data_IF_660894273255
#
_entry.id   IF_660894273255
#
_cell.length_a   1.000
_cell.length_b   1.000
_cell.length_c   1.000
_cell.angle_alpha   90.00
_cell.angle_beta   90.00
_cell.angle_gamma   90.00
#
_symmetry.space_group_name_H-M   'P 1'
#
loop_
_entity.id
_entity.type
_entity.pdbx_description
1 polymer ?
#
# COMPACT_ATOMS: atom_id res chain seq x y z
N UNK A 1 -41.34 3.02 46.96
CA UNK A 1 -39.76 3.50 47.35
C UNK A 1 -39.81 4.64 47.37
N UNK A 2 -39.12 5.59 48.52
CA UNK A 2 -39.12 6.64 49.26
C UNK A 2 -38.29 7.92 48.42
N UNK A 3 -39.04 8.72 48.20
CA UNK A 3 -38.42 9.78 46.76
C UNK A 3 -36.84 10.05 47.36
N UNK A 4 -36.86 10.03 48.66
CA UNK A 4 -35.29 10.46 49.35
C UNK A 4 -34.21 9.60 48.54
N UNK A 5 -34.78 8.03 48.62
CA UNK A 5 -33.77 6.98 48.18
C UNK A 5 -33.64 7.15 46.92
N UNK A 6 -34.35 7.32 45.95
CA UNK A 6 -34.41 7.34 44.59
C UNK A 6 -33.52 8.82 44.06
N UNK A 7 -33.70 9.80 45.01
CA UNK A 7 -32.37 11.20 45.11
C UNK A 7 -31.09 10.79 45.14
N UNK A 8 -31.10 9.80 46.13
CA UNK A 8 -29.12 9.45 46.94
C UNK A 8 -29.03 8.63 45.91
N UNK A 9 -29.56 7.30 45.10
CA UNK A 9 -28.94 7.11 44.37
C UNK A 9 -28.28 7.62 42.73
N UNK A 10 -29.29 8.53 42.74
CA UNK A 10 -29.70 9.56 41.35
C UNK A 10 -27.94 10.61 41.79
N UNK A 11 -27.38 11.11 43.04
CA UNK A 11 -26.54 11.87 43.56
C UNK A 11 -25.17 10.90 43.18
N UNK A 12 -25.47 9.74 44.24
CA UNK A 12 -24.55 8.77 44.33
C UNK A 12 -23.88 8.49 42.33
N UNK A 13 -24.58 8.07 41.17
CA UNK A 13 -24.07 8.00 39.86
C UNK A 13 -23.53 9.18 39.18
N UNK A 14 -24.33 10.10 39.66
CA UNK A 14 -24.46 11.62 39.05
C UNK A 14 -22.27 11.95 39.93
N UNK A 15 -22.26 11.80 41.13
CA UNK A 15 -20.95 11.81 41.75
C UNK A 15 -19.88 10.83 40.49
N UNK A 16 -19.97 9.84 40.90
CA UNK A 16 -19.07 8.60 40.43
C UNK A 16 -19.44 8.92 38.45
N UNK A 17 -19.68 9.91 37.85
CA UNK A 17 -19.40 10.38 36.40
C UNK A 17 -18.26 11.18 36.31
N UNK A 18 -18.83 12.59 37.44
CA UNK A 18 -18.21 13.51 37.29
C UNK A 18 -16.84 13.52 38.14
N UNK A 19 -16.40 12.19 39.09
CA UNK A 19 -15.50 12.00 39.25
C UNK A 19 -14.27 10.91 38.54
N UNK A 20 -15.07 10.45 37.10
CA UNK A 20 -14.62 9.47 36.10
C UNK A 20 -14.14 11.03 34.91
N UNK A 21 -15.15 11.81 34.59
CA UNK A 21 -14.39 12.84 34.31
C UNK A 21 -13.25 13.77 34.80
N UNK A 22 -13.48 14.03 35.76
CA UNK A 22 -12.25 14.80 36.34
C UNK A 22 -10.27 13.59 36.67
N UNK A 23 -10.67 12.19 36.27
CA UNK A 23 -9.51 11.53 36.42
C UNK A 23 -9.32 11.52 34.97
N UNK A 24 -9.90 11.69 33.97
CA UNK A 24 -9.80 11.66 32.65
C UNK A 24 -9.08 12.98 32.34
N UNK A 25 -9.41 14.12 33.02
CA UNK A 25 -8.77 15.38 32.58
C UNK A 25 -7.15 15.62 32.81
N UNK A 26 -7.22 14.69 34.30
CA UNK A 26 -5.94 14.92 34.73
C UNK A 26 -5.22 14.03 34.47
N UNK A 27 -5.34 12.85 33.13
CA UNK A 27 -4.71 11.58 32.98
C UNK A 27 -4.50 10.67 33.63
N UNK A 28 -5.09 10.59 35.00
CA UNK A 28 -5.03 9.41 36.07
C UNK A 28 -5.88 7.81 35.02
N UNK A 29 -5.03 7.50 34.33
CA UNK A 29 -5.33 6.14 34.47
C UNK A 29 -5.40 5.10 35.83
N UNK A 30 -5.27 5.12 37.00
CA UNK A 30 -5.82 4.40 38.03
C UNK A 30 -6.36 4.87 38.87
N UNK A 31 -7.52 6.08 38.72
CA UNK A 31 -8.20 6.72 38.97
C UNK A 31 -9.56 6.20 37.77
N UNK A 32 -9.39 6.03 36.69
CA UNK A 32 -10.12 5.82 35.88
C UNK A 32 -10.85 4.36 36.21
N UNK A 33 -9.64 3.09 35.98
CA UNK A 33 -10.04 1.97 36.11
C UNK A 33 -10.41 1.88 37.62
N UNK A 34 -10.68 2.71 38.66
CA UNK A 34 -11.14 2.44 39.85
C UNK A 34 -12.83 2.41 39.68
N UNK A 35 -13.07 3.67 38.82
CA UNK A 35 -14.46 3.75 38.71
C UNK A 35 -15.17 2.97 37.83
N UNK A 36 -15.52 1.67 38.18
CA UNK A 36 -16.22 0.58 37.21
C UNK A 36 -17.52 0.77 36.68
N UNK A 37 -18.21 1.41 37.76
CA UNK A 37 -19.52 2.33 37.38
C UNK A 37 -19.76 3.38 35.76
N UNK A 38 -18.57 4.39 36.24
CA UNK A 38 -18.81 5.11 34.80
C UNK A 38 -18.16 4.91 33.44
N UNK A 39 -17.19 3.99 34.00
CA UNK A 39 -16.50 2.93 32.89
C UNK A 39 -17.80 2.42 32.09
N UNK A 40 -18.59 1.43 32.68
CA UNK A 40 -19.58 0.75 32.23
C UNK A 40 -20.36 1.73 31.53
N UNK A 41 -21.11 2.60 31.90
CA UNK A 41 -22.15 3.95 31.33
C UNK A 41 -21.08 4.68 29.93
N UNK A 42 -19.90 4.77 30.13
CA UNK A 42 -19.11 5.38 28.90
C UNK A 42 -18.85 4.09 28.12
N UNK A 43 -18.84 3.04 28.21
CA UNK A 43 -18.76 2.00 26.81
C UNK A 43 -20.51 1.34 26.44
N UNK A 44 -21.20 1.52 27.09
CA UNK A 44 -22.64 1.36 26.53
C UNK A 44 -22.71 2.51 25.16
N UNK A 45 -22.25 3.11 25.34
CA UNK A 45 -22.16 3.76 24.09
C UNK A 45 -21.81 3.86 22.81
N UNK A 46 -20.79 3.21 22.73
CA UNK A 46 -19.80 3.02 21.93
C UNK A 46 -19.57 2.24 20.96
N UNK A 47 -19.55 0.89 21.88
CA UNK A 47 -19.79 -0.66 20.92
C UNK A 47 -21.00 -1.18 21.54
N UNK A 48 -21.69 -1.18 20.76
CA UNK A 48 -22.36 -2.57 20.71
C UNK A 48 -22.25 -3.24 19.74
N UNK A 49 -21.59 -4.21 20.69
CA UNK A 49 -21.37 -5.75 19.36
C UNK A 49 -22.77 -6.07 19.59
N UNK A 50 -23.21 -6.63 18.31
CA UNK A 50 -24.60 -7.31 18.42
C UNK A 50 -24.57 -8.28 18.66
N UNK A 51 -25.65 -9.04 19.77
CA UNK A 51 -25.64 -10.07 20.54
C UNK A 51 -25.12 -10.94 19.84
N UNK A 52 -24.69 -12.25 19.94
CA UNK A 52 -23.91 -13.14 18.74
C UNK A 52 -25.61 -13.90 18.20
N UNK A 53 -26.73 -13.72 18.55
CA UNK A 53 -27.79 -14.62 18.41
C UNK A 53 -28.32 -13.57 16.73
N UNK A 54 -27.74 -12.17 16.91
CA UNK A 54 -28.07 -11.34 15.38
C UNK A 54 -27.04 -11.31 14.24
N UNK A 55 -25.83 -11.94 14.79
CA UNK A 55 -24.83 -12.38 13.81
C UNK A 55 -24.88 -13.69 13.13
N UNK A 56 -25.85 -13.57 11.74
CA UNK A 56 -25.49 -14.17 11.21
C UNK A 56 -24.35 -15.42 10.75
N UNK A 57 -24.19 -16.54 11.73
CA UNK A 57 -22.97 -17.61 10.98
C UNK A 57 -22.63 -17.86 9.74
N UNK A 58 -23.14 -17.70 8.85
CA UNK A 58 -23.04 -17.57 7.42
C UNK A 58 -21.80 -17.61 7.17
N UNK A 59 -20.56 -18.16 6.88
CA UNK A 59 -19.11 -18.49 6.32
C UNK A 59 -19.58 -17.39 5.00
N UNK A 60 -19.49 -16.31 4.32
CA UNK A 60 -18.95 -15.99 3.55
C UNK A 60 -18.82 -16.84 2.45
N UNK A 61 -19.44 -16.81 1.16
CA UNK A 61 -19.00 -17.34 0.50
C UNK A 61 -17.78 -17.71 -0.76
N UNK A 62 -17.30 -18.37 -0.72
CA UNK A 62 -16.11 -18.47 -1.53
C UNK A 62 -16.21 -17.67 -2.34
N UNK A 63 -15.05 -16.15 -2.63
CA UNK A 63 -15.44 -15.17 -3.87
C UNK A 63 -14.05 -15.21 -4.71
N UNK A 64 -14.32 -15.00 -6.03
CA UNK A 64 -13.04 -15.26 -6.77
C UNK A 64 -12.06 -14.71 -6.20
N UNK A 65 -12.11 -13.43 -5.68
CA UNK A 65 -10.64 -12.37 -5.01
C UNK A 65 -10.18 -12.90 -3.98
N UNK A 66 -10.41 -13.84 -3.52
CA UNK A 66 -9.82 -15.03 -2.01
C UNK A 66 -9.50 -16.26 -2.71
N UNK A 67 -9.75 -16.80 -3.72
CA UNK A 67 -8.91 -17.29 -5.25
C UNK A 67 -8.10 -17.17 -5.78
N UNK A 68 -7.90 -15.42 -5.91
CA UNK A 68 -6.48 -15.33 -6.65
C UNK A 68 -5.85 -14.47 -6.04
N UNK A 69 -6.35 -14.31 -4.55
CA UNK A 69 -5.52 -13.60 -3.39
C UNK A 69 -4.24 -14.79 -3.23
N UNK A 70 -2.87 -14.18 -3.71
CA UNK A 70 -1.89 -14.60 -3.59
C UNK A 70 -1.00 -15.08 -4.99
N UNK A 71 -1.56 -14.96 -6.42
CA UNK A 71 -1.52 -15.52 -7.47
C UNK A 71 -0.49 -14.62 -7.92
N UNK A 72 -0.07 -13.47 -7.43
CA UNK A 72 0.63 -12.51 -8.24
C UNK A 72 1.95 -12.73 -7.88
N UNK A 73 1.88 -12.90 -6.72
CA UNK A 73 3.30 -13.15 -6.03
C UNK A 73 3.88 -14.39 -6.37
N UNK A 74 2.86 -15.60 -6.62
CA UNK A 74 3.10 -17.05 -7.05
C UNK A 74 3.92 -17.12 -8.13
N UNK A 75 3.86 -16.19 -9.61
CA UNK A 75 3.81 -15.47 -10.78
C UNK A 75 4.99 -15.07 -10.75
N UNK A 76 5.10 -13.78 -9.73
CA UNK A 76 6.44 -13.76 -9.74
C UNK A 76 7.44 -14.38 -8.94
N UNK A 77 7.20 -14.79 -8.04
CA UNK A 77 8.09 -15.98 -7.76
C UNK A 77 9.01 -16.94 -8.80
N UNK A 78 7.57 -17.77 -9.17
CA UNK A 78 8.12 -18.73 -10.35
C UNK A 78 8.78 -17.79 -11.49
N UNK A 79 8.74 -17.05 -11.99
CA UNK A 79 9.58 -16.48 -13.10
C UNK A 79 10.82 -15.55 -12.77
N UNK A 80 11.33 -15.23 -11.15
CA UNK A 80 12.93 -14.83 -10.47
C UNK A 80 13.13 -16.45 -10.62
N UNK A 81 12.59 -17.73 -10.65
CA UNK A 81 13.05 -18.75 -10.31
C UNK A 81 13.36 -19.48 -11.62
N UNK A 82 12.70 -19.21 -12.80
CA UNK A 82 12.69 -19.34 -14.46
C UNK A 82 14.21 -18.74 -14.64
N UNK A 83 14.03 -17.13 -14.10
CA UNK A 83 15.35 -16.39 -14.39
C UNK A 83 16.89 -16.72 -13.96
N UNK A 84 16.63 -17.69 -12.75
CA UNK A 84 18.01 -17.75 -12.24
C UNK A 84 18.36 -19.15 -12.52
N UNK A 85 17.46 -19.67 -13.47
CA UNK A 85 17.89 -21.14 -13.77
C UNK A 85 18.95 -20.58 -15.14
N UNK A 86 20.05 -21.03 -14.99
CA UNK A 86 21.00 -21.04 -16.53
C UNK A 86 20.27 -21.18 -17.75
N UNK A 87 20.29 -20.34 -18.49
CA UNK A 87 20.44 -20.58 -19.98
C UNK A 87 20.28 -21.90 -20.44
N UNK A 88 19.30 -22.76 -20.86
CA UNK A 88 19.81 -23.81 -21.36
C UNK A 88 20.47 -23.83 -22.48
N UNK A 89 21.47 -23.57 -22.87
CA UNK A 89 22.62 -23.62 -23.70
C UNK A 89 22.26 -24.99 -24.89
N UNK A 90 21.50 -25.86 -24.75
CA UNK A 90 21.33 -27.11 -25.36
C UNK A 90 19.76 -26.77 -26.31
N UNK A 91 19.15 -25.78 -26.15
CA UNK A 91 17.67 -25.65 -26.73
C UNK A 91 17.93 -24.31 -27.27
N UNK A 92 19.50 -23.72 -27.23
CA UNK A 92 19.54 -22.59 -28.40
C UNK A 92 20.43 -23.05 -29.27
N UNK A 93 19.46 -22.41 -30.79
CA UNK A 93 19.78 -23.15 -31.74
C UNK A 93 21.26 -22.49 -32.23
N UNK A 94 22.20 -22.89 -32.92
CA UNK A 94 23.12 -22.42 -33.28
C UNK A 94 23.39 -21.23 -34.22
N UNK A 95 23.66 -20.02 -33.62
CA UNK A 95 23.56 -18.90 -33.97
C UNK A 95 23.79 -18.41 -35.44
N UNK A 96 23.17 -18.02 -36.49
CA UNK A 96 23.03 -17.91 -37.75
C UNK A 96 23.85 -16.65 -37.97
N UNK A 97 24.66 -16.59 -39.03
CA UNK A 97 25.99 -15.78 -39.27
C UNK A 97 25.25 -14.66 -39.06
N UNK A 98 24.06 -13.95 -40.03
CA UNK A 98 23.81 -12.81 -40.25
C UNK A 98 23.26 -12.31 -39.43
N UNK A 99 22.55 -13.18 -37.99
CA UNK A 99 21.36 -12.50 -37.20
C UNK A 99 21.69 -11.29 -36.26
N UNK A 100 22.89 -11.17 -36.68
CA UNK A 100 23.06 -9.75 -35.34
C UNK A 100 23.15 -8.51 -36.26
N UNK A 101 23.10 -8.75 -37.62
CA UNK A 101 23.54 -7.96 -38.26
C UNK A 101 23.20 -6.33 -38.13
N UNK A 102 21.76 -6.28 -37.49
CA UNK A 102 21.20 -4.80 -37.16
C UNK A 102 22.14 -4.06 -35.97
N UNK A 103 21.97 -4.98 -35.03
CA UNK A 103 22.72 -4.57 -33.65
C UNK A 103 24.63 -4.26 -33.94
N UNK A 104 25.04 -5.50 -34.50
CA UNK A 104 26.91 -4.76 -35.32
C UNK A 104 26.23 -3.14 -36.04
N UNK A 105 25.66 -3.06 -36.84
CA UNK A 105 25.77 -2.01 -37.55
C UNK A 105 24.75 -0.52 -36.52
N UNK A 106 23.90 -1.05 -36.16
CA UNK A 106 23.66 0.01 -34.93
C UNK A 106 24.73 0.69 -34.24
N UNK A 107 25.46 0.19 -33.64
CA UNK A 107 27.05 0.19 -33.35
C UNK A 107 28.17 1.06 -33.85
N UNK A 108 28.00 0.89 -35.12
CA UNK A 108 28.73 1.53 -35.48
C UNK A 108 28.45 2.74 -36.72
N UNK A 109 26.89 2.74 -36.61
CA UNK A 109 26.18 3.59 -37.09
C UNK A 109 25.84 4.64 -36.06
N UNK A 110 25.92 4.35 -34.74
CA UNK A 110 26.16 5.52 -33.51
C UNK A 110 27.80 6.38 -33.49
N UNK A 111 29.04 5.90 -33.42
CA UNK A 111 29.84 6.42 -33.98
C UNK A 111 29.96 7.76 -35.08
N UNK A 112 29.35 7.34 -36.09
CA UNK A 112 29.16 8.19 -37.81
C UNK A 112 28.03 8.98 -37.45
N UNK A 113 27.10 8.86 -36.61
CA UNK A 113 25.99 9.73 -36.72
C UNK A 113 26.54 11.35 -35.64
N UNK A 114 27.31 11.13 -34.67
CA UNK A 114 28.18 11.85 -33.87
C UNK A 114 28.77 13.40 -34.85
N UNK A 115 29.70 12.24 -35.79
CA UNK A 115 30.04 13.04 -36.88
C UNK A 115 29.18 13.64 -38.41
N UNK A 116 28.62 13.13 -38.51
CA UNK A 116 27.37 13.62 -39.10
C UNK A 116 26.48 14.91 -38.43
N UNK A 117 26.08 14.69 -37.19
CA UNK A 117 25.43 16.25 -36.37
C UNK A 117 26.77 17.07 -36.98
N UNK A 118 28.20 16.42 -36.25
CA UNK A 118 29.18 18.20 -36.28
C UNK A 118 29.01 18.42 -37.71
N UNK A 119 29.18 17.83 -39.11
CA UNK A 119 29.45 18.11 -40.43
C UNK A 119 28.18 19.15 -40.67
N UNK A 120 26.71 18.69 -40.05
CA UNK A 120 25.62 19.28 -40.90
C UNK A 120 26.04 20.44 -39.69
N UNK A 121 26.21 21.11 -39.03
CA UNK A 121 25.98 21.91 -37.98
C UNK A 121 27.34 22.85 -38.66
N UNK A 122 28.16 22.25 -39.08
CA UNK A 122 29.32 23.21 -39.90
C UNK A 122 28.70 23.85 -41.18
N UNK A 123 28.53 22.78 -41.79
CA UNK A 123 27.29 23.63 -43.13
C UNK A 123 26.08 24.36 -42.86
N UNK A 124 25.17 24.41 -41.93
CA UNK A 124 24.76 25.34 -42.26
C UNK A 124 25.29 26.52 -41.33
N UNK A 125 26.30 26.10 -40.53
CA UNK A 125 27.05 27.97 -40.21
C UNK A 125 27.80 28.30 -41.33
N UNK A 126 28.36 27.68 -42.34
CA UNK A 126 29.01 28.12 -43.65
C UNK A 126 27.87 28.44 -44.78
N UNK A 127 26.53 28.02 -44.57
CA UNK A 127 25.81 28.61 -45.43
C UNK A 127 25.05 30.20 -44.84
N UNK A 128 24.92 29.88 -43.61
CA UNK A 128 24.32 31.21 -42.85
C UNK A 128 25.32 32.19 -43.54
N UNK A 129 26.64 32.01 -43.13
CA UNK A 129 27.88 33.17 -43.78
C UNK A 129 28.04 33.88 -44.57
N UNK A 130 27.70 32.28 -45.55
CA UNK A 130 27.81 33.14 -47.45
C UNK A 130 26.31 33.99 -47.49
N UNK A 131 25.41 33.37 -47.18
CA UNK A 131 23.70 34.38 -46.79
C UNK A 131 23.70 35.34 -46.92
N UNK A 132 24.28 35.85 -46.17
CA UNK A 132 24.58 37.33 -45.35
C UNK A 132 25.70 38.07 -45.74
N UNK A 133 26.10 37.71 -47.04
CA UNK A 133 27.38 38.50 -48.01
C UNK A 133 26.54 38.85 -49.08
#
# INVERSE_FOLDING_TARGET
MSMEAAAAVRKARIHALRSLREAEEAGDQAAIAANAFGAVVKQSFRQSEPPASLVSTHKPPETVEKEVDGLQERVIENDRAKQAEDLDLMNIAPRKPNWDLRRDLEQRLQQLDARTKAAIHTLIGTYILSSHT
#
